data_IF_900009250156
#
_entry.id   IF_900009250156
#
_cell.length_a   1.000
_cell.length_b   1.000
_cell.length_c   1.000
_cell.angle_alpha   90.00
_cell.angle_beta   90.00
_cell.angle_gamma   90.00
#
_symmetry.space_group_name_H-M   'P 1'
#
loop_
_entity.id
_entity.type
_entity.pdbx_description
1 polymer ?
#
# COMPACT_ATOMS: atom_id res chain seq x y z
N UNK A 1 65.67 19.40 45.72
CA UNK A 1 65.22 20.60 44.86
C UNK A 1 64.74 20.25 44.05
N UNK A 2 64.64 20.94 43.09
CA UNK A 2 63.40 21.51 41.83
C UNK A 2 62.40 20.46 41.87
N UNK A 3 61.40 21.59 42.02
CA UNK A 3 59.83 21.55 41.91
C UNK A 3 59.19 21.07 40.33
N UNK A 4 58.52 20.37 40.61
CA UNK A 4 57.56 19.80 39.31
C UNK A 4 56.55 20.13 38.84
N UNK A 5 56.35 21.11 38.34
CA UNK A 5 55.09 22.05 38.04
C UNK A 5 53.80 20.91 37.19
N UNK A 6 53.08 20.05 37.77
CA UNK A 6 51.67 19.73 36.40
C UNK A 6 51.30 20.31 36.08
N UNK A 7 51.16 20.89 34.82
CA UNK A 7 50.44 21.32 33.67
C UNK A 7 49.61 20.48 33.60
N UNK A 8 47.86 20.48 34.45
CA UNK A 8 46.80 19.81 33.78
C UNK A 8 45.98 20.61 32.80
N UNK A 9 46.46 19.79 31.59
CA UNK A 9 45.45 20.39 30.20
C UNK A 9 44.23 20.00 30.12
N UNK A 10 43.26 20.58 30.92
CA UNK A 10 41.99 19.93 29.72
C UNK A 10 41.14 20.00 29.36
N UNK A 11 41.50 18.58 28.42
CA UNK A 11 41.13 18.35 26.95
C UNK A 11 39.30 18.93 27.67
N UNK A 12 39.05 19.54 27.04
CA UNK A 12 37.56 19.98 26.80
C UNK A 12 37.07 19.36 25.50
N UNK A 13 36.40 17.99 26.12
CA UNK A 13 35.72 17.06 25.09
C UNK A 13 34.52 18.22 24.13
N UNK A 14 34.48 18.87 23.50
CA UNK A 14 32.85 19.09 22.70
C UNK A 14 32.72 18.13 21.86
N UNK A 15 31.27 17.78 23.35
CA UNK A 15 30.65 16.27 22.37
C UNK A 15 29.82 17.62 21.70
N UNK A 16 29.92 17.52 20.31
CA UNK A 16 28.48 17.96 19.53
C UNK A 16 27.62 16.74 19.27
N UNK A 17 26.51 17.35 19.97
CA UNK A 17 25.05 16.70 20.40
C UNK A 17 24.27 17.25 18.69
N UNK A 18 24.83 16.54 17.64
CA UNK A 18 23.99 16.25 16.66
C UNK A 18 22.76 16.34 16.94
N UNK A 19 21.78 17.04 17.45
CA UNK A 19 20.54 16.83 17.12
C UNK A 19 20.00 16.92 15.80
N UNK A 20 20.49 15.88 15.13
CA UNK A 20 19.52 15.00 14.09
C UNK A 20 18.17 15.49 14.60
N UNK A 21 17.26 16.25 13.60
CA UNK A 21 16.23 16.59 13.37
C UNK A 21 15.95 15.49 12.62
N UNK A 22 15.95 14.46 13.03
CA UNK A 22 15.08 13.36 12.65
C UNK A 22 13.61 13.13 13.26
N UNK A 23 12.78 14.13 12.65
CA UNK A 23 11.76 13.55 12.25
C UNK A 23 10.79 12.52 12.23
N UNK A 24 11.02 11.74 13.79
CA UNK A 24 10.18 10.20 14.12
C UNK A 24 9.03 10.20 13.13
N UNK A 25 8.67 10.16 12.15
CA UNK A 25 7.16 9.80 12.36
C UNK A 25 7.19 8.41 12.55
N UNK A 26 6.31 8.56 13.94
CA UNK A 26 5.76 7.05 13.94
C UNK A 26 5.57 6.44 13.00
N UNK A 27 5.91 5.38 12.79
CA UNK A 27 5.50 4.36 11.16
C UNK A 27 4.31 3.67 11.91
N UNK A 28 3.08 4.36 11.42
CA UNK A 28 2.01 3.54 11.89
C UNK A 28 1.57 2.60 11.42
N UNK A 29 1.38 1.80 12.41
CA UNK A 29 1.49 0.03 12.05
C UNK A 29 0.15 -0.31 11.47
N UNK A 30 -0.40 -0.61 10.23
CA UNK A 30 -1.72 -1.00 9.82
C UNK A 30 -1.90 -2.45 9.85
N UNK A 31 -3.16 -3.26 10.34
CA UNK A 31 -3.25 -4.35 10.08
C UNK A 31 -3.69 -4.50 8.44
N UNK A 32 -3.31 -4.97 7.72
CA UNK A 32 -3.61 -5.11 6.29
C UNK A 32 -5.14 -5.88 6.07
N UNK A 33 -5.48 -7.01 7.37
CA UNK A 33 -6.29 -7.82 7.16
C UNK A 33 -7.64 -7.09 7.37
N UNK A 34 -7.41 -5.80 8.42
CA UNK A 34 -8.43 -5.03 9.18
C UNK A 34 -8.72 -3.81 7.77
N UNK A 35 -7.90 -3.30 7.25
CA UNK A 35 -8.10 -2.53 5.82
C UNK A 35 -8.68 -3.17 4.84
N UNK A 36 -8.73 -4.24 4.30
CA UNK A 36 -9.49 -5.32 3.46
C UNK A 36 -10.84 -5.25 3.92
N UNK A 37 -11.35 -6.03 5.43
CA UNK A 37 -12.43 -5.71 6.11
C UNK A 37 -13.39 -4.70 5.85
N UNK A 38 -12.48 -3.34 6.42
CA UNK A 38 -13.01 -2.48 6.38
C UNK A 38 -13.69 -1.96 4.83
N UNK A 39 -12.69 -2.18 3.93
CA UNK A 39 -13.21 -2.14 2.28
C UNK A 39 -14.71 -2.76 1.95
N UNK A 40 -14.17 -3.94 2.84
CA UNK A 40 -15.62 -4.95 1.81
C UNK A 40 -16.55 -4.41 2.32
N UNK A 41 -17.20 -4.11 3.48
CA UNK A 41 -18.24 -3.58 3.69
C UNK A 41 -18.72 -2.10 2.71
N UNK A 42 -18.04 -1.84 2.29
CA UNK A 42 -18.91 -0.24 1.11
C UNK A 42 -18.49 -1.00 0.16
N UNK A 43 -17.38 -2.16 -0.64
CA UNK A 43 -17.89 -2.79 -1.25
C UNK A 43 -17.16 -4.23 -1.89
N UNK A 44 -18.64 -4.72 -1.41
CA UNK A 44 -18.37 -6.43 -1.68
C UNK A 44 -17.75 -6.89 -2.52
N UNK A 45 -17.19 -7.89 -2.54
CA UNK A 45 -16.69 -8.73 -3.18
C UNK A 45 -17.78 -10.37 -3.70
N UNK A 46 -18.64 -10.56 -4.29
CA UNK A 46 -18.87 -11.84 -5.09
C UNK A 46 -18.33 -12.62 -4.70
N UNK A 47 -18.38 -13.67 -4.60
CA UNK A 47 -18.09 -15.10 -4.59
C UNK A 47 -16.71 -14.97 -4.64
N UNK A 48 -16.18 -14.36 -3.31
CA UNK A 48 -14.52 -13.91 -2.90
C UNK A 48 -13.60 -15.08 -2.92
N UNK A 49 -12.11 -15.19 -3.30
CA UNK A 49 -11.32 -15.66 -3.20
C UNK A 49 -10.38 -14.87 -2.76
N UNK A 50 -9.22 -15.26 -1.65
CA UNK A 50 -8.65 -14.50 -1.00
C UNK A 50 -6.71 -14.31 -2.20
N UNK A 51 -6.52 -13.10 -2.19
CA UNK A 51 -5.43 -13.13 -3.13
C UNK A 51 -4.16 -13.93 -2.08
N UNK A 52 -3.13 -14.57 -3.65
CA UNK A 52 -2.18 -15.48 -3.19
C UNK A 52 -1.18 -14.81 -3.83
N UNK A 53 -0.09 -15.27 -3.22
CA UNK A 53 1.15 -15.68 -4.03
C UNK A 53 1.08 -15.46 -5.95
N UNK A 54 0.40 -16.22 -6.27
CA UNK A 54 0.28 -16.67 -7.28
C UNK A 54 -0.76 -15.23 -8.34
N UNK A 55 -1.48 -14.67 -7.70
CA UNK A 55 -2.32 -13.18 -8.17
C UNK A 55 -1.52 -12.09 -8.07
N UNK A 56 -1.26 -12.04 -6.92
CA UNK A 56 0.01 -11.17 -6.50
C UNK A 56 1.28 -11.24 -7.97
N UNK A 57 1.98 -12.18 -8.05
CA UNK A 57 3.37 -12.03 -9.12
C UNK A 57 2.97 -12.61 -10.93
N UNK A 58 1.57 -13.69 -11.07
CA UNK A 58 0.90 -14.10 -12.40
C UNK A 58 -0.13 -12.93 -12.92
N UNK A 59 -0.96 -12.30 -11.66
CA UNK A 59 -2.04 -11.64 -12.31
C UNK A 59 -1.54 -10.11 -12.54
N UNK A 60 -1.10 -9.77 -11.34
CA UNK A 60 -0.96 -8.33 -10.71
C UNK A 60 0.92 -7.86 -11.57
N UNK A 61 1.37 -8.87 -11.86
CA UNK A 61 2.75 -9.10 -11.84
C UNK A 61 3.86 -7.89 -11.01
N UNK A 62 3.59 -8.13 -9.90
CA UNK A 62 4.29 -7.48 -8.52
C UNK A 62 5.55 -8.37 -8.30
N UNK A 63 6.47 -7.48 -8.33
CA UNK A 63 7.75 -7.63 -7.79
C UNK A 63 7.53 -8.42 -5.99
N UNK A 64 7.86 -9.82 -5.91
CA UNK A 64 7.62 -10.29 -4.95
C UNK A 64 8.62 -9.57 -3.69
N UNK A 65 9.83 -9.57 -3.94
CA UNK A 65 10.74 -8.86 -3.19
C UNK A 65 10.57 -7.51 -2.88
N UNK A 66 9.95 -7.02 -3.20
CA UNK A 66 8.99 -5.45 -2.92
C UNK A 66 7.92 -5.47 -2.26
N UNK A 67 7.97 -6.59 -1.69
CA UNK A 67 6.48 -6.98 -0.60
C UNK A 67 6.90 -7.74 0.59
N UNK A 68 6.52 -6.73 1.68
CA UNK A 68 6.49 -7.50 2.87
C UNK A 68 5.66 -8.11 3.27
N UNK A 69 4.11 -8.01 3.32
CA UNK A 69 3.19 -8.64 3.32
C UNK A 69 1.87 -7.53 2.37
N UNK A 70 1.52 -8.92 2.33
CA UNK A 70 -0.20 -8.71 2.13
C UNK A 70 -1.39 -9.29 2.49
N UNK A 71 -2.83 -8.24 2.13
CA UNK A 71 -3.87 -9.16 2.21
C UNK A 71 -4.58 -8.81 1.17
N UNK A 72 -5.81 -9.23 1.04
CA UNK A 72 -6.67 -9.02 -0.36
C UNK A 72 -7.82 -9.97 -0.21
N UNK A 73 -8.83 -9.43 -1.90
CA UNK A 73 -9.62 -10.25 -1.80
C UNK A 73 -10.49 -9.99 -3.48
N UNK A 74 -10.32 -10.57 -4.08
CA UNK A 74 -10.69 -10.70 -5.88
C UNK A 74 -12.21 -11.67 -5.87
N UNK A 75 -12.75 -10.99 -6.77
CA UNK A 75 -14.29 -11.43 -7.47
C UNK A 75 -13.63 -12.82 -7.94
N UNK A 76 -13.63 -14.14 -7.91
CA UNK A 76 -14.04 -15.19 -8.96
C UNK A 76 -15.50 -15.21 -9.97
N UNK A 77 -16.38 -13.86 -10.07
CA UNK A 77 -17.31 -13.90 -10.96
C UNK A 77 -16.88 -13.07 -12.20
N UNK A 78 -16.76 -13.79 -13.34
CA UNK A 78 -16.65 -12.84 -14.64
C UNK A 78 -17.25 -11.81 -14.84
N UNK A 79 -18.14 -11.23 -14.73
CA UNK A 79 -18.98 -9.80 -14.45
C UNK A 79 -18.53 -9.00 -13.66
N UNK A 80 -17.68 -9.34 -12.68
CA UNK A 80 -17.54 -8.34 -11.07
C UNK A 80 -16.08 -7.79 -11.71
N UNK A 81 -16.00 -6.67 -11.49
CA UNK A 81 -14.43 -6.09 -10.91
C UNK A 81 -13.89 -5.93 -9.67
N UNK A 82 -14.74 -6.39 -8.46
CA UNK A 82 -14.10 -6.42 -7.37
C UNK A 82 -13.32 -6.78 -6.74
N UNK A 83 -12.28 -5.46 -6.51
CA UNK A 83 -10.80 -6.46 -6.04
C UNK A 83 -10.37 -5.30 -4.72
N UNK A 84 -10.03 -5.89 -3.31
CA UNK A 84 -9.16 -5.00 -2.71
C UNK A 84 -7.87 -5.67 -2.15
N UNK A 85 -6.93 -5.08 -2.28
CA UNK A 85 -5.37 -5.62 -1.63
C UNK A 85 -5.06 -4.34 -1.02
N UNK A 86 -4.50 -4.94 0.03
CA UNK A 86 -3.78 -3.90 1.10
C UNK A 86 -2.04 -4.69 1.15
N UNK A 87 -1.31 -3.86 0.53
CA UNK A 87 0.27 -4.22 0.62
C UNK A 87 1.07 -3.40 1.33
N UNK A 88 1.73 -4.17 2.27
CA UNK A 88 2.91 -3.40 3.02
C UNK A 88 4.28 -3.48 2.14
N UNK A 89 4.82 -2.98 1.56
CA UNK A 89 6.25 -2.55 0.87
C UNK A 89 6.84 -3.00 1.78
N UNK A 90 8.06 -3.65 1.40
CA UNK A 90 9.60 -4.01 1.69
C UNK A 90 10.52 -2.69 1.88
N UNK A 91 11.38 -2.24 2.93
CA UNK A 91 11.52 -1.24 3.45
C UNK A 91 12.44 0.00 2.11
N UNK A 92 11.62 0.91 1.74
CA UNK A 92 11.84 2.08 0.72
C UNK A 92 11.43 1.89 -0.91
N UNK A 93 10.42 0.69 -1.04
CA UNK A 93 9.79 -0.40 -1.87
C UNK A 93 8.45 0.54 -2.65
N UNK A 94 8.41 1.07 -1.04
CA UNK A 94 6.81 1.76 -2.04
C UNK A 94 6.10 2.26 -3.21
N UNK A 95 7.01 3.46 -3.27
CA UNK A 95 6.90 3.64 -5.28
C UNK A 95 7.19 2.78 -6.14
N UNK A 96 8.25 1.68 -5.62
CA UNK A 96 8.21 0.65 -7.01
C UNK A 96 7.10 0.13 -6.86
N UNK A 97 6.49 -0.63 -5.44
CA UNK A 97 4.87 -1.41 -6.03
C UNK A 97 3.74 -0.10 -6.23
N UNK A 98 3.70 0.95 -5.75
CA UNK A 98 2.84 1.75 -6.53
C UNK A 98 3.05 2.11 -8.50
N UNK A 99 3.88 1.98 -8.87
CA UNK A 99 4.47 1.97 -10.07
C UNK A 99 3.70 0.83 -10.53
N UNK A 100 4.27 -0.78 -10.20
CA UNK A 100 3.58 -1.98 -10.73
C UNK A 100 2.33 -1.57 -10.54
N UNK A 101 1.57 -1.50 -9.46
CA UNK A 101 0.02 -1.40 -9.18
C UNK A 101 -0.63 -0.66 -10.48
N UNK A 102 0.10 0.74 -10.48
CA UNK A 102 -0.33 1.93 -11.68
C UNK A 102 -0.43 0.74 -13.39
N UNK A 103 1.13 0.10 -13.25
CA UNK A 103 0.88 -0.44 -14.66
C UNK A 103 0.01 -2.08 -14.62
N UNK A 104 -0.97 -2.58 -13.05
CA UNK A 104 -1.95 -3.62 -13.24
C UNK A 104 -3.11 -2.37 -13.46
N UNK A 105 -3.41 -1.91 -13.02
CA UNK A 105 -4.78 -0.99 -12.89
C UNK A 105 -4.97 -0.63 -14.75
N UNK A 106 -3.74 0.19 -15.37
CA UNK A 106 -3.51 0.19 -16.72
C UNK A 106 -3.89 -0.90 -17.44
N UNK A 107 -3.70 -1.58 -17.52
CA UNK A 107 -3.96 -3.26 -17.56
C UNK A 107 -5.38 -3.96 -17.99
N UNK A 108 -5.99 -3.66 -16.65
CA UNK A 108 -7.06 -4.43 -16.53
C UNK A 108 -8.17 -2.94 -16.68
N UNK A 109 -7.48 -1.98 -16.91
CA UNK A 109 -8.66 -0.69 -17.48
C UNK A 109 -8.66 -0.93 -18.82
N UNK A 110 -7.83 -1.33 -20.09
CA UNK A 110 -7.49 -1.19 -21.30
C UNK A 110 -7.45 -2.63 -21.95
N UNK A 111 -8.60 -3.02 -22.63
CA UNK A 111 -8.99 -4.30 -23.21
C UNK A 111 -10.09 -4.44 -24.19
N UNK A 112 -10.55 -3.53 -24.28
CA UNK A 112 -11.72 -3.31 -24.72
C UNK A 112 -12.41 -3.96 -26.07
N UNK A 113 -11.52 -5.00 -26.21
CA UNK A 113 -12.38 -6.27 -27.75
C UNK A 113 -13.86 -6.76 -27.18
N UNK A 114 -14.49 -6.74 -26.00
CA UNK A 114 -15.71 -6.97 -25.85
C UNK A 114 -16.91 -6.08 -24.97
N UNK A 115 -17.87 -5.60 -25.91
CA UNK A 115 -18.43 -4.81 -24.97
C UNK A 115 -19.75 -5.07 -23.45
N UNK A 116 -19.16 -6.66 -23.27
CA UNK A 116 -20.01 -6.93 -22.05
C UNK A 116 -18.68 -6.96 -20.71
N UNK A 117 -17.68 -6.07 -21.08
CA UNK A 117 -16.70 -6.12 -20.09
C UNK A 117 -16.74 -4.12 -19.87
N UNK A 118 -17.26 -4.00 -20.56
CA UNK A 118 -17.39 -2.42 -20.53
C UNK A 118 -17.41 -1.50 -18.99
N UNK A 119 -18.39 -2.14 -18.34
CA UNK A 119 -18.28 -1.88 -17.31
C UNK A 119 -17.03 -2.05 -15.82
N UNK A 120 -16.96 -3.18 -16.31
CA UNK A 120 -15.33 -3.52 -15.71
C UNK A 120 -14.04 -3.01 -15.67
N UNK A 121 -14.31 -2.53 -16.97
CA UNK A 121 -13.10 -1.95 -17.74
C UNK A 121 -12.90 -0.24 -16.88
N UNK A 122 -14.35 0.52 -16.96
CA UNK A 122 -14.96 1.67 -16.14
C UNK A 122 -14.71 1.73 -15.07
N UNK A 123 -14.67 0.69 -13.86
CA UNK A 123 -14.42 0.23 -12.68
C UNK A 123 -12.94 0.37 -12.49
N UNK A 124 -12.33 -0.54 -13.30
CA UNK A 124 -11.03 -0.41 -13.23
C UNK A 124 -10.04 0.58 -13.51
N UNK A 125 -10.47 1.46 -14.27
CA UNK A 125 -10.32 2.92 -14.64
C UNK A 125 -10.07 3.79 -13.63
N UNK A 126 -11.18 3.79 -13.22
CA UNK A 126 -11.07 4.33 -11.83
C UNK A 126 -10.69 4.44 -10.21
N UNK A 127 -10.59 2.75 -10.26
CA UNK A 127 -9.20 2.14 -8.99
C UNK A 127 -9.08 3.25 -8.60
N UNK A 128 -9.02 2.82 -6.95
CA UNK A 128 -7.87 3.69 -5.91
C UNK A 128 -7.11 2.69 -5.49
N UNK A 129 -5.85 3.93 -5.83
CA UNK A 129 -4.64 3.41 -4.95
C UNK A 129 -4.23 4.26 -3.93
N UNK A 130 -3.96 4.28 -3.18
CA UNK A 130 -3.79 4.68 -1.74
C UNK A 130 -2.82 4.54 -1.21
N UNK A 131 -1.41 5.41 -0.75
CA UNK A 131 -0.20 5.14 -0.19
C UNK A 131 -0.19 6.15 1.01
N UNK A 132 0.04 5.47 1.78
CA UNK A 132 0.93 5.82 3.11
C UNK A 132 1.92 5.38 4.17
N UNK A 133 2.77 5.73 3.53
CA UNK A 133 3.89 5.42 4.46
C UNK A 133 4.27 4.02 2.86
N UNK A 134 4.56 3.24 4.11
CA UNK A 134 5.09 1.68 3.18
C UNK A 134 3.90 0.78 3.05
N UNK A 135 2.73 1.52 3.31
CA UNK A 135 1.16 1.00 3.20
C UNK A 135 0.82 1.29 2.07
N UNK A 136 0.47 0.79 0.85
CA UNK A 136 -0.39 0.32 -0.75
C UNK A 136 -1.48 -0.19 -0.30
N UNK A 137 -2.74 0.72 -1.00
CA UNK A 137 -4.07 0.24 -0.76
C UNK A 137 -4.93 0.26 -2.57
N UNK A 138 -5.40 -0.75 -2.97
CA UNK A 138 -5.75 -0.76 -4.67
C UNK A 138 -6.75 -1.30 -4.02
N UNK A 139 -7.96 -0.49 -4.92
CA UNK A 139 -9.49 -0.67 -4.68
C UNK A 139 -9.99 -0.87 -6.19
N UNK A 140 -10.96 -1.81 -6.96
CA UNK A 140 -11.48 -1.88 -7.70
C UNK A 140 -13.25 -2.00 -7.47
N UNK A 141 -13.86 -1.00 -7.83
CA UNK A 141 -15.36 -1.37 -7.22
C UNK A 141 -15.74 -2.49 -7.48
N UNK A 142 -16.91 -2.60 -7.08
CA UNK A 142 -17.36 -4.00 -7.72
C UNK A 142 -18.27 -3.39 -9.02
N UNK A 143 -19.03 -4.04 -9.84
CA UNK A 143 -20.15 -3.45 -10.92
C UNK A 143 -21.68 -3.73 -10.57
N UNK A 144 -22.02 -4.30 -9.76
CA UNK A 144 -22.85 -3.52 -9.01
C UNK A 144 -23.43 -3.24 -7.67
N UNK A 145 -22.51 -2.26 -7.87
CA UNK A 145 -23.53 -0.75 -7.59
C UNK A 145 -22.39 0.00 -6.27
N UNK A 146 -21.46 -0.29 -6.22
CA UNK A 146 -20.07 0.45 -5.24
C UNK A 146 -20.11 1.66 -5.33
N UNK A 147 -19.88 2.83 -4.66
CA UNK A 147 -20.16 4.33 -4.63
C UNK A 147 -17.95 4.09 -4.34
N UNK A 148 -17.82 5.24 -5.18
CA UNK A 148 -16.06 4.70 -5.11
C UNK A 148 -16.15 6.22 -3.60
N UNK A 149 -17.02 7.42 -3.56
CA UNK A 149 -16.84 8.27 -2.54
C UNK A 149 -17.45 7.86 -0.66
N UNK A 150 -17.86 6.53 -0.76
CA UNK A 150 -17.66 5.70 0.13
C UNK A 150 -16.51 4.47 0.50
N UNK A 151 -16.11 4.36 -0.30
CA UNK A 151 -14.85 3.71 -0.83
C UNK A 151 -13.56 4.25 -0.14
N UNK A 152 -13.77 5.67 -0.46
CA UNK A 152 -12.38 6.85 -0.51
C UNK A 152 -12.83 7.09 1.38
N UNK A 153 -13.85 7.16 1.45
CA UNK A 153 -13.93 7.15 2.88
C UNK A 153 -13.42 5.90 3.53
N UNK A 154 -14.05 4.94 3.59
CA UNK A 154 -13.42 3.89 4.18
C UNK A 154 -11.74 4.13 4.08
N UNK A 155 -11.13 4.32 3.09
CA UNK A 155 -9.61 3.92 2.75
C UNK A 155 -8.63 5.22 3.86
N UNK A 156 -9.65 6.34 3.95
CA UNK A 156 -9.28 7.52 4.58
C UNK A 156 -9.56 6.99 6.61
N UNK A 157 -10.58 6.52 6.64
CA UNK A 157 -10.68 5.88 7.99
C UNK A 157 -9.98 4.61 8.06
N UNK A 158 -9.67 3.59 7.54
CA UNK A 158 -8.72 2.00 8.03
C UNK A 158 -7.44 2.58 7.71
N UNK A 159 -6.80 3.93 6.97
CA UNK A 159 -5.52 4.58 6.94
C UNK A 159 -5.14 5.49 8.04
N UNK A 160 -6.39 5.94 9.37
CA UNK A 160 -6.05 7.21 10.31
C UNK A 160 -4.60 6.21 11.28
#
# INVERSE_FOLDING_TARGET
MKKIVSLLLAASLCVFALAGCGGGSETASYNLSDIVAAVEKVNPVSNPRDVDDNFIQLDMLLTAENIEEYAGKVSNDQGNSALIVAIKAAEGKASAVQEELNAYKTSISTGGLYAEFADMEAMAADARIVVKGDYLVMVVANTEGADYAEIDTALDEALK
#
